data_IF_679165578671
#
_entry.id   IF_679165578671
#
_cell.length_a   1.000
_cell.length_b   1.000
_cell.length_c   1.000
_cell.angle_alpha   90.00
_cell.angle_beta   90.00
_cell.angle_gamma   90.00
#
_symmetry.space_group_name_H-M   'P 1'
#
loop_
_entity.id
_entity.type
_entity.pdbx_description
1 polymer ?
#
# COMPACT_ATOMS: atom_id res chain seq x y z
N UNK A 1 -7.96 -5.88 -7.50
CA UNK A 1 -6.79 -6.25 -7.45
C UNK A 1 -6.87 -7.81 -7.47
N UNK A 2 -7.12 -9.03 -7.10
CA UNK A 2 -8.10 -10.49 -6.65
C UNK A 2 -8.31 -11.04 -7.96
N UNK A 3 -9.69 -10.17 -8.42
CA UNK A 3 -10.32 -10.30 -9.67
C UNK A 3 -9.79 -10.40 -10.87
N UNK A 4 -8.43 -9.94 -11.11
CA UNK A 4 -7.32 -9.55 -12.04
C UNK A 4 -6.41 -10.58 -11.84
N UNK A 5 -5.94 -10.78 -10.58
CA UNK A 5 -4.71 -12.13 -10.73
C UNK A 5 -3.64 -11.20 -11.34
N UNK A 6 -3.19 -10.19 -11.28
CA UNK A 6 -2.21 -9.45 -12.19
C UNK A 6 -1.79 -8.57 -11.00
N UNK A 7 -0.13 -8.99 -10.41
CA UNK A 7 0.65 -8.12 -9.43
C UNK A 7 1.02 -6.64 -9.71
N UNK A 8 -0.03 -5.62 -9.79
CA UNK A 8 0.81 -4.61 -9.96
C UNK A 8 1.70 -4.34 -9.37
N UNK A 9 2.04 -4.44 -8.35
CA UNK A 9 2.97 -3.79 -7.30
C UNK A 9 4.12 -4.38 -7.24
N UNK A 10 4.44 -5.47 -8.06
CA UNK A 10 5.83 -6.62 -7.91
C UNK A 10 6.00 -7.04 -6.93
N UNK A 11 4.84 -7.30 -6.71
CA UNK A 11 4.78 -8.74 -4.69
C UNK A 11 6.02 -9.85 -5.09
N UNK A 12 6.13 -10.22 -6.38
CA UNK A 12 6.49 -11.54 -6.59
C UNK A 12 8.10 -11.14 -7.29
N UNK A 13 8.25 -9.90 -7.71
CA UNK A 13 9.50 -9.90 -7.63
C UNK A 13 10.55 -9.63 -6.79
N UNK A 14 9.99 -8.54 -5.78
CA UNK A 14 10.69 -8.50 -4.21
C UNK A 14 10.36 -10.03 -3.49
N UNK A 15 10.17 -10.50 -3.67
CA UNK A 15 9.34 -12.49 -3.52
C UNK A 15 10.85 -13.25 -3.81
N UNK A 16 10.85 -12.75 -5.62
CA UNK A 16 12.51 -13.64 -5.97
C UNK A 16 13.80 -12.90 -5.83
N UNK A 17 13.72 -11.57 -4.87
CA UNK A 17 15.02 -11.26 -4.68
C UNK A 17 15.60 -11.38 -3.26
N UNK A 18 13.98 -11.74 -2.69
CA UNK A 18 14.61 -12.19 -1.02
C UNK A 18 14.52 -13.73 -0.50
N UNK A 19 13.62 -14.41 -1.61
CA UNK A 19 13.57 -15.55 -1.41
C UNK A 19 14.12 -16.56 -2.68
N UNK A 20 14.99 -16.25 -3.51
CA UNK A 20 15.52 -17.13 -4.76
C UNK A 20 15.16 -18.68 -4.80
N UNK A 21 15.44 -19.38 -3.74
CA UNK A 21 15.11 -20.58 -3.38
C UNK A 21 13.84 -20.97 -4.08
N UNK A 22 12.94 -20.31 -2.81
CA UNK A 22 11.57 -21.00 -2.84
C UNK A 22 10.46 -20.24 -3.98
N UNK A 23 11.08 -19.26 -4.58
CA UNK A 23 10.68 -18.70 -6.04
C UNK A 23 10.76 -19.60 -6.78
N UNK A 24 11.54 -20.57 -7.30
CA UNK A 24 11.62 -21.40 -8.60
C UNK A 24 10.40 -22.27 -8.37
N UNK A 25 10.61 -22.58 -7.22
CA UNK A 25 9.11 -23.39 -7.46
C UNK A 25 7.68 -23.16 -6.96
N UNK A 26 7.78 -21.48 -6.83
CA UNK A 26 6.43 -20.81 -6.52
C UNK A 26 6.00 -19.77 -7.80
N UNK A 27 7.08 -19.72 -8.59
CA UNK A 27 6.79 -18.99 -9.48
C UNK A 27 5.82 -19.36 -10.65
N UNK A 28 5.63 -20.94 -10.50
CA UNK A 28 4.27 -21.91 -11.60
C UNK A 28 3.68 -21.67 -11.26
N UNK A 29 3.01 -21.00 -9.90
CA UNK A 29 1.53 -20.80 -9.50
C UNK A 29 1.37 -19.76 -8.90
N UNK A 30 2.34 -19.16 -8.75
CA UNK A 30 1.87 -17.78 -8.61
C UNK A 30 0.91 -16.72 -8.72
N UNK A 31 0.38 -17.09 -10.29
CA UNK A 31 -1.24 -16.24 -10.41
C UNK A 31 -2.29 -16.56 -8.99
N UNK A 32 -2.24 -18.27 -9.06
CA UNK A 32 -3.27 -18.50 -8.10
C UNK A 32 -2.84 -18.42 -6.06
N UNK A 33 -1.54 -18.46 -6.15
CA UNK A 33 -0.94 -18.29 -4.98
C UNK A 33 -1.11 -16.37 -4.77
N UNK A 34 -0.97 -15.22 -5.63
CA UNK A 34 -0.57 -14.05 -4.96
C UNK A 34 -2.39 -13.51 -4.44
N UNK A 35 -3.27 -14.00 -4.56
CA UNK A 35 -4.33 -13.49 -4.24
C UNK A 35 -4.93 -13.96 -3.36
N UNK A 36 -4.03 -15.16 -2.31
CA UNK A 36 -4.08 -15.87 -1.45
C UNK A 36 -3.27 -15.37 -0.07
N UNK A 37 -2.15 -14.24 -0.93
CA UNK A 37 -1.22 -13.37 0.16
C UNK A 37 -1.43 -13.17 1.33
N UNK A 38 -1.15 -12.94 2.71
CA UNK A 38 -2.12 -12.17 3.77
C UNK A 38 -0.77 -11.13 3.90
N UNK A 39 -1.50 -9.97 3.72
CA UNK A 39 -0.48 -8.34 3.36
C UNK A 39 -1.12 -7.51 4.66
N UNK A 40 0.09 -7.58 5.46
CA UNK A 40 0.29 -6.40 6.46
C UNK A 40 0.28 -5.35 6.02
N UNK A 41 -0.51 -4.22 6.17
CA UNK A 41 -0.09 -2.64 5.59
C UNK A 41 0.11 -2.12 6.95
N UNK A 42 1.81 -1.66 7.28
CA UNK A 42 1.69 -0.84 8.34
C UNK A 42 2.09 0.33 7.81
N UNK A 43 0.94 1.37 8.84
CA UNK A 43 0.81 2.85 7.57
C UNK A 43 1.86 3.86 8.77
N UNK A 44 2.61 4.10 8.70
CA UNK A 44 3.29 5.33 9.64
C UNK A 44 3.26 6.95 9.02
N UNK A 45 2.28 6.93 9.68
CA UNK A 45 2.08 8.69 8.51
C UNK A 45 2.23 9.98 9.38
N UNK A 46 2.99 10.80 9.34
CA UNK A 46 2.96 12.28 10.11
C UNK A 46 2.71 13.15 9.14
N UNK A 47 1.61 14.41 10.32
CA UNK A 47 1.12 15.31 9.30
C UNK A 47 1.99 16.24 9.68
N UNK A 48 2.60 16.82 9.32
CA UNK A 48 4.20 17.84 10.11
C UNK A 48 3.51 19.62 9.65
N UNK A 49 2.08 19.85 9.31
CA UNK A 49 1.93 21.13 8.97
C UNK A 49 0.30 21.21 9.26
N UNK A 50 -0.28 21.64 10.56
CA UNK A 50 -1.66 21.66 10.45
C UNK A 50 -2.25 23.56 10.64
N UNK A 51 -0.92 24.00 9.83
CA UNK A 51 -0.49 25.65 9.80
C UNK A 51 -2.41 26.41 9.01
N UNK A 52 -3.30 25.36 8.55
CA UNK A 52 -4.14 25.92 7.64
C UNK A 52 -5.40 25.68 7.93
N UNK A 53 -5.23 25.49 9.18
CA UNK A 53 -6.74 24.96 10.00
C UNK A 53 -7.55 25.67 11.19
N UNK A 54 -6.74 26.74 11.34
CA UNK A 54 -7.48 27.90 12.86
C UNK A 54 -8.00 29.08 12.40
N UNK A 55 -8.56 29.29 11.20
CA UNK A 55 -9.20 29.99 10.86
C UNK A 55 -10.27 30.22 9.87
N UNK A 56 -11.20 29.31 10.11
CA UNK A 56 -12.34 29.24 9.17
C UNK A 56 -14.06 30.54 9.53
N UNK A 57 -13.57 30.84 10.67
CA UNK A 57 -14.52 31.67 11.13
C UNK A 57 -14.16 32.78 12.12
N UNK A 58 -13.42 33.84 11.57
CA UNK A 58 -13.52 34.99 11.85
C UNK A 58 -13.69 36.28 10.78
N UNK A 59 -15.13 36.67 10.10
CA UNK A 59 -15.48 37.73 10.04
C UNK A 59 -16.77 38.11 10.89
N UNK A 60 -16.60 38.54 11.91
CA UNK A 60 -17.34 39.32 12.93
C UNK A 60 -18.21 40.49 11.98
N UNK A 61 -19.43 40.26 11.66
CA UNK A 61 -20.00 41.45 11.08
C UNK A 61 -19.23 42.14 12.42
N UNK A 62 -18.81 43.73 12.01
CA UNK A 62 -18.81 44.99 12.63
C UNK A 62 -18.58 46.15 11.37
N UNK A 63 -19.06 46.75 10.87
CA UNK A 63 -19.60 47.92 10.56
C UNK A 63 -21.02 48.15 10.28
#
# INVERSE_FOLDING_TARGET
>A
MKKKKSDVFGFGEVTHQTYPTDWKEIKKDWNNRFPELEVNVKVDSYVWLEGIRMNPFRDNLTI
#
